data_IF_867750338353
#
_entry.id   IF_867750338353
#
_cell.length_a   1.000
_cell.length_b   1.000
_cell.length_c   1.000
_cell.angle_alpha   90.00
_cell.angle_beta   90.00
_cell.angle_gamma   90.00
#
_symmetry.space_group_name_H-M   'P 1'
#
loop_
_entity.id
_entity.type
_entity.pdbx_description
1 polymer ?
#
# COMPACT_ATOMS: atom_id res chain seq x y z
N UNK A 1 -3.05 -39.79 4.92
CA UNK A 1 -2.94 -38.01 5.27
C UNK A 1 -1.70 -37.43 4.05
N UNK A 2 -2.76 -37.07 3.37
CA UNK A 2 -1.87 -36.28 2.09
C UNK A 2 -1.26 -34.65 2.77
N UNK A 3 -0.13 -34.66 1.95
CA UNK A 3 0.72 -33.94 2.02
C UNK A 3 0.16 -32.75 1.35
N UNK A 4 -0.68 -31.89 2.19
CA UNK A 4 -1.17 -31.18 1.53
C UNK A 4 -0.32 -29.49 1.96
N UNK A 5 0.54 -29.43 0.92
CA UNK A 5 1.09 -27.98 0.81
C UNK A 5 -0.04 -26.92 0.83
N UNK A 6 0.48 -25.90 1.09
CA UNK A 6 -0.46 -24.91 1.11
C UNK A 6 -0.99 -24.49 -0.16
N UNK A 7 -2.10 -23.84 -0.33
CA UNK A 7 -2.18 -23.02 -1.16
C UNK A 7 -1.72 -21.42 -1.41
N UNK A 8 -0.81 -21.02 -2.46
CA UNK A 8 -0.26 -19.52 -2.32
C UNK A 8 -0.55 -18.61 -3.45
N UNK A 9 -1.31 -17.53 -3.56
CA UNK A 9 -1.72 -16.87 -4.46
C UNK A 9 -1.22 -15.37 -4.19
N UNK A 10 -0.55 -14.65 -5.32
CA UNK A 10 -0.04 -13.57 -4.80
C UNK A 10 -1.08 -12.49 -5.17
N UNK A 11 -1.20 -11.01 -4.90
CA UNK A 11 -2.22 -10.06 -5.33
C UNK A 11 -1.42 -8.44 -5.26
N UNK A 12 -1.77 -7.96 -5.93
CA UNK A 12 -1.61 -6.53 -6.10
C UNK A 12 -2.35 -5.82 -6.20
N UNK A 13 -2.51 -4.22 -5.98
CA UNK A 13 -3.43 -3.71 -6.62
C UNK A 13 -2.21 -2.15 -7.13
N UNK A 14 -2.82 -1.83 -8.25
CA UNK A 14 -1.92 -0.33 -8.77
C UNK A 14 -2.95 0.50 -9.17
N UNK A 15 -2.45 1.73 -9.16
CA UNK A 15 -3.13 3.03 -9.52
C UNK A 15 -1.82 3.90 -10.73
N UNK A 16 -2.58 3.99 -11.85
CA UNK A 16 -1.55 5.07 -12.92
C UNK A 16 -1.30 6.49 -11.85
N UNK A 17 -2.17 7.12 -11.44
CA UNK A 17 -2.25 8.48 -10.58
C UNK A 17 -3.02 8.12 -9.21
N UNK A 18 -2.20 8.71 -8.07
CA UNK A 18 -2.69 8.20 -6.75
C UNK A 18 -2.93 9.63 -6.21
N UNK A 19 -4.18 10.15 -5.69
CA UNK A 19 -5.36 9.50 -5.92
C UNK A 19 -5.81 9.84 -7.15
N UNK A 20 -7.03 9.47 -8.00
CA UNK A 20 -7.52 9.60 -9.37
C UNK A 20 -6.92 9.43 -10.02
N UNK A 21 -6.55 8.55 -10.28
CA UNK A 21 -5.89 7.77 -11.60
C UNK A 21 -6.85 6.68 -11.91
N UNK A 22 -6.94 5.95 -13.15
CA UNK A 22 -6.88 4.35 -13.92
C UNK A 22 -6.65 3.66 -13.01
N UNK A 23 -6.91 2.45 -12.49
CA UNK A 23 -6.84 1.83 -11.07
C UNK A 23 -7.52 0.24 -11.44
N UNK A 24 -6.25 -0.82 -11.53
CA UNK A 24 -5.96 -2.00 -11.26
C UNK A 24 -6.22 -2.77 -10.51
N UNK A 25 -6.58 -4.55 -10.25
CA UNK A 25 -6.27 -5.21 -9.08
C UNK A 25 -5.92 -6.33 -10.10
N UNK A 26 -5.05 -7.66 -9.43
CA UNK A 26 -5.09 -8.61 -9.93
C UNK A 26 -4.29 -9.64 -8.58
N UNK A 27 -4.56 -10.65 -9.23
CA UNK A 27 -4.34 -12.26 -8.08
C UNK A 27 -4.01 -13.41 -9.33
N UNK A 28 -2.72 -13.93 -8.90
CA UNK A 28 -2.07 -15.04 -9.57
C UNK A 28 -2.27 -15.95 -8.55
N UNK A 29 -2.49 -17.51 -8.93
CA UNK A 29 -2.08 -18.73 -8.16
C UNK A 29 -0.66 -19.13 -8.69
N UNK A 30 0.07 -19.82 -7.51
CA UNK A 30 1.31 -20.09 -7.50
C UNK A 30 0.87 -21.62 -8.50
N UNK A 31 0.31 -22.57 -8.56
CA UNK A 31 -0.10 -23.60 -8.65
C UNK A 31 -0.93 -24.11 -9.83
N UNK A 32 -0.29 -23.71 -11.03
CA UNK A 32 -1.20 -24.26 -12.50
C UNK A 32 -1.40 -22.75 -13.27
N UNK A 33 -0.78 -21.28 -12.37
CA UNK A 33 -0.68 -20.27 -12.94
C UNK A 33 -2.02 -19.44 -13.62
N UNK A 34 -3.30 -19.86 -12.91
CA UNK A 34 -4.42 -19.18 -13.08
C UNK A 34 -4.01 -17.78 -12.95
N UNK A 35 -4.72 -16.78 -13.23
CA UNK A 35 -4.86 -15.71 -12.80
C UNK A 35 -6.05 -14.64 -13.12
N UNK A 36 -6.40 -13.45 -12.46
CA UNK A 36 -7.71 -12.60 -12.72
C UNK A 36 -6.84 -11.43 -12.84
N UNK A 37 -7.40 -10.07 -12.88
CA UNK A 37 -7.08 -8.87 -13.08
C UNK A 37 -8.74 -7.96 -13.87
N UNK A 38 -8.89 -7.52 -12.90
CA UNK A 38 -9.55 -6.24 -13.12
C UNK A 38 -9.06 -4.78 -12.56
N UNK A 39 -9.92 -3.73 -12.65
CA UNK A 39 -10.16 -2.12 -12.39
C UNK A 39 -11.02 -1.42 -13.29
N UNK A 40 -10.68 -0.13 -13.18
CA UNK A 40 -11.82 1.15 -13.26
C UNK A 40 -10.90 2.15 -13.64
N UNK A 41 -11.58 3.30 -14.64
CA UNK A 41 -11.00 3.95 -15.32
C UNK A 41 -10.83 5.33 -14.06
N UNK A 42 -11.28 4.85 -12.94
CA UNK A 42 -10.91 6.02 -11.60
C UNK A 42 -10.78 5.08 -10.38
N UNK A 43 -9.72 5.78 -9.78
CA UNK A 43 -9.75 5.11 -7.98
C UNK A 43 -8.68 5.06 -7.20
N UNK A 44 -8.42 4.14 -6.48
CA UNK A 44 -7.00 4.37 -5.43
C UNK A 44 -6.42 2.87 -5.70
N UNK A 45 -4.91 3.12 -5.00
CA UNK A 45 -3.94 1.97 -4.72
C UNK A 45 -5.03 0.81 -3.84
N UNK A 46 -5.02 1.52 -2.91
CA UNK A 46 -5.89 0.77 -1.48
C UNK A 46 -7.35 -0.26 -1.89
N UNK A 47 -7.68 0.76 -3.09
CA UNK A 47 -9.39 -0.05 -3.43
C UNK A 47 -9.09 -1.67 -4.44
N UNK A 48 -7.71 -1.35 -5.13
CA UNK A 48 -7.09 -2.14 -5.78
C UNK A 48 -6.85 -3.53 -5.42
N UNK A 49 -5.30 -2.80 -4.34
CA UNK A 49 -5.21 -3.93 -3.04
C UNK A 49 -6.48 -4.65 -2.37
N UNK A 50 -7.24 -4.28 -2.22
CA UNK A 50 -8.49 -5.04 -1.16
C UNK A 50 -8.84 -5.60 -2.55
N UNK A 51 -9.26 -5.35 -3.58
CA UNK A 51 -10.34 -6.06 -4.52
C UNK A 51 -9.11 -7.16 -4.68
N UNK A 52 -8.29 -7.08 -4.94
CA UNK A 52 -7.21 -8.52 -5.45
C UNK A 52 -7.51 -9.06 -4.30
N UNK A 53 -7.12 -8.86 -3.07
CA UNK A 53 -7.06 -10.21 -1.89
C UNK A 53 -8.87 -10.33 -1.98
N UNK A 54 -10.06 -10.02 -2.14
CA UNK A 54 -11.09 -10.39 -1.86
C UNK A 54 -11.19 -11.58 -3.35
N UNK A 55 -10.89 -10.81 -4.47
CA UNK A 55 -11.04 -11.89 -5.41
C UNK A 55 -10.14 -13.01 -5.36
N UNK A 56 -9.11 -12.85 -4.62
CA UNK A 56 -8.50 -14.46 -4.29
C UNK A 56 -9.21 -15.07 -3.33
N UNK A 57 -9.86 -14.36 -2.01
CA UNK A 57 -10.66 -15.13 -1.39
C UNK A 57 -11.56 -16.20 -1.97
N UNK A 58 -12.57 -15.54 -3.10
CA UNK A 58 -13.53 -16.05 -3.92
C UNK A 58 -12.96 -16.97 -4.85
N UNK A 59 -12.10 -16.71 -5.34
CA UNK A 59 -11.22 -17.85 -6.87
C UNK A 59 -10.64 -19.36 -5.89
N UNK A 60 -10.70 -19.01 -4.99
CA UNK A 60 -9.98 -20.53 -4.27
C UNK A 60 -11.14 -21.17 -2.79
N UNK A 61 -12.28 -21.32 -3.05
CA UNK A 61 -13.20 -21.76 -1.52
C UNK A 61 -12.62 -23.12 -1.71
N UNK A 62 -12.48 -23.66 -0.30
CA UNK A 62 -11.87 -24.54 -0.11
C UNK A 62 -11.45 -25.05 1.32
N UNK A 63 -11.05 -26.14 1.77
CA UNK A 63 -9.94 -26.73 3.05
C UNK A 63 -9.01 -26.40 2.87
N UNK A 64 -7.94 -26.27 1.75
CA UNK A 64 -6.77 -26.07 1.71
C UNK A 64 -5.82 -24.65 2.40
N UNK A 65 -5.26 -24.70 3.07
CA UNK A 65 -4.91 -23.44 3.58
C UNK A 65 -4.30 -22.91 2.95
N UNK A 66 -4.99 -21.41 3.09
CA UNK A 66 -4.31 -20.10 1.78
C UNK A 66 -3.38 -19.50 2.32
N UNK A 67 -2.19 -18.94 1.28
CA UNK A 67 -1.41 -18.14 1.93
C UNK A 67 -1.50 -17.23 0.64
N UNK A 68 -1.81 -16.02 1.26
CA UNK A 68 -1.83 -14.20 0.40
C UNK A 68 -0.58 -13.81 0.51
N UNK A 69 0.36 -13.74 -0.60
CA UNK A 69 1.36 -12.87 -0.54
C UNK A 69 1.09 -11.98 -1.27
N UNK A 70 1.27 -10.60 -0.96
CA UNK A 70 1.42 -9.47 -0.89
C UNK A 70 2.19 -8.56 -0.16
N UNK A 71 2.79 -6.91 -1.08
CA UNK A 71 3.36 -6.11 -0.41
C UNK A 71 2.53 -5.27 0.24
N UNK A 72 1.29 -5.02 0.06
CA UNK A 72 0.54 -4.42 0.94
C UNK A 72 -0.07 -4.46 2.06
N UNK A 73 1.06 -3.65 2.70
CA UNK A 73 0.24 -4.06 4.68
C UNK A 73 -1.11 -3.09 4.75
N UNK A 74 -1.43 -2.08 3.88
CA UNK A 74 -2.60 -1.91 3.67
C UNK A 74 -4.14 -2.86 4.06
N UNK A 75 -3.79 -3.59 3.29
CA UNK A 75 -4.67 -4.99 2.96
C UNK A 75 -4.40 -5.45 3.57
N UNK A 76 -3.52 -6.22 4.00
CA UNK A 76 -2.79 -7.30 5.44
C UNK A 76 -3.40 -6.82 6.54
N UNK A 77 -3.38 -5.40 7.01
CA UNK A 77 -3.94 -5.00 8.05
C UNK A 77 -5.37 -5.02 8.20
N UNK A 78 -5.60 -3.97 7.13
CA UNK A 78 -7.35 -4.30 6.98
C UNK A 78 -7.57 -5.97 7.28
N UNK A 79 -6.95 -6.56 6.82
CA UNK A 79 -7.83 -8.06 6.78
C UNK A 79 -7.73 -9.03 7.86
N UNK A 80 -6.71 -8.34 8.36
CA UNK A 80 -6.52 -9.20 9.91
C UNK A 80 -6.36 -8.13 11.41
N UNK A 81 -5.39 -7.03 11.59
CA UNK A 81 -5.45 -6.28 12.83
C UNK A 81 -6.45 -5.81 12.89
N UNK A 82 -7.06 -4.79 11.95
CA UNK A 82 -8.11 -3.82 12.17
C UNK A 82 -9.26 -4.29 12.35
N UNK A 83 -9.75 -4.85 11.67
CA UNK A 83 -11.34 -5.44 11.68
C UNK A 83 -11.99 -5.33 13.10
N UNK A 84 -11.31 -6.66 14.51
CA UNK A 84 -11.34 -6.80 15.58
C UNK A 84 -11.88 -5.36 16.19
N UNK A 85 -11.48 -4.36 15.75
CA UNK A 85 -11.16 -2.85 16.57
C UNK A 85 -12.42 -2.46 16.15
N UNK A 86 -12.56 -2.35 14.98
CA UNK A 86 -13.38 -1.40 13.97
C UNK A 86 -15.00 -2.28 14.30
N UNK A 87 -15.11 -3.53 14.12
CA UNK A 87 -16.34 -3.94 14.87
C UNK A 87 -16.56 -3.39 16.23
N UNK A 88 -15.68 -3.62 17.01
CA UNK A 88 -16.16 -3.29 18.77
C UNK A 88 -16.48 -1.78 18.50
N UNK A 89 -15.91 -0.59 17.73
CA UNK A 89 -16.29 0.31 17.35
C UNK A 89 -17.68 1.00 16.76
N UNK A 90 -18.03 -0.15 15.98
CA UNK A 90 -18.70 0.30 14.83
C UNK A 90 -18.62 0.60 13.70
N UNK A 91 -17.38 0.05 13.14
CA UNK A 91 -16.98 0.33 12.24
C UNK A 91 -16.38 1.94 11.96
N UNK A 92 -16.02 2.51 13.07
CA UNK A 92 -15.27 3.85 13.20
C UNK A 92 -13.78 3.76 13.17
N UNK A 93 -12.93 4.38 12.78
CA UNK A 93 -11.54 4.86 13.07
C UNK A 93 -10.88 5.42 14.21
N UNK A 94 -9.59 5.09 14.86
CA UNK A 94 -8.98 6.16 15.83
C UNK A 94 -9.71 7.44 16.05
N UNK A 95 -9.70 8.09 14.60
CA UNK A 95 -10.39 9.47 14.59
C UNK A 95 -12.16 9.80 15.26
N UNK A 96 -12.55 8.88 15.29
CA UNK A 96 -14.02 8.66 15.54
C UNK A 96 -14.70 8.92 14.05
N UNK A 97 -14.02 8.53 12.51
CA UNK A 97 -14.73 8.99 11.41
C UNK A 97 -14.97 8.05 10.98
N UNK A 98 -16.41 6.95 9.98
CA UNK A 98 -16.42 6.42 9.56
C UNK A 98 -14.76 5.35 8.66
N UNK A 99 -14.85 4.32 8.83
CA UNK A 99 -13.92 2.92 8.16
C UNK A 99 -13.95 3.74 6.71
N UNK A 100 -12.98 4.01 5.76
CA UNK A 100 -12.68 3.82 4.29
C UNK A 100 -12.88 2.59 4.12
N UNK A 101 -13.19 2.29 2.91
CA UNK A 101 -13.75 1.28 2.07
C UNK A 101 -14.19 -0.21 2.95
N UNK A 102 -14.89 0.06 3.73
CA UNK A 102 -15.67 -0.97 4.91
C UNK A 102 -16.43 -1.71 3.94
N UNK A 103 -17.11 -1.81 2.97
CA UNK A 103 -17.96 -2.29 2.09
C UNK A 103 -16.66 -4.07 1.66
N UNK A 104 -15.52 -3.39 1.32
CA UNK A 104 -14.37 -4.38 0.65
C UNK A 104 -13.88 -5.15 1.74
N UNK A 105 -13.94 -4.53 2.93
CA UNK A 105 -13.24 -4.99 4.52
C UNK A 105 -14.22 -5.66 5.04
N UNK A 106 -15.38 -5.23 5.14
CA UNK A 106 -16.06 -6.26 5.64
C UNK A 106 -16.78 -7.86 4.72
N UNK A 107 -16.49 -7.63 3.60
CA UNK A 107 -16.39 -9.10 2.37
C UNK A 107 -15.28 -9.71 3.05
N UNK A 108 -14.19 -9.16 2.61
CA UNK A 108 -13.02 -9.94 3.28
C UNK A 108 -13.07 -10.95 4.24
N UNK A 109 -13.07 -10.08 5.46
CA UNK A 109 -14.06 -10.72 6.53
C UNK A 109 -14.90 -11.74 6.35
N UNK A 110 -16.00 -11.34 5.66
CA UNK A 110 -16.46 -12.61 5.77
C UNK A 110 -16.04 -13.61 4.87
N UNK A 111 -15.26 -13.70 3.48
CA UNK A 111 -15.12 -14.67 3.07
C UNK A 111 -13.89 -15.43 3.70
N UNK A 112 -12.87 -14.61 4.30
CA UNK A 112 -11.99 -15.33 5.41
C UNK A 112 -12.46 -16.37 6.67
N UNK A 113 -13.74 -15.50 7.02
CA UNK A 113 -14.80 -16.46 7.91
C UNK A 113 -15.67 -17.39 7.65
N UNK A 114 -16.26 -17.85 6.41
CA UNK A 114 -16.82 -18.30 5.45
C UNK A 114 -15.92 -19.49 4.98
N UNK A 115 -14.52 -19.44 4.72
CA UNK A 115 -14.03 -20.72 4.32
C UNK A 115 -13.38 -21.66 5.16
N UNK A 116 -13.51 -22.29 5.17
CA UNK A 116 -13.06 -24.15 6.32
C UNK A 116 -11.79 -23.96 6.06
N UNK A 117 -11.18 -23.89 5.19
CA UNK A 117 -9.23 -23.88 5.32
C UNK A 117 -8.84 -22.54 5.87
N UNK A 118 -7.88 -22.31 6.61
CA UNK A 118 -7.18 -21.35 7.54
C UNK A 118 -6.82 -20.31 6.38
N UNK A 119 -6.92 -18.89 6.25
CA UNK A 119 -6.12 -17.78 5.91
C UNK A 119 -4.69 -17.35 6.31
N UNK A 120 -3.84 -16.86 6.24
CA UNK A 120 -2.74 -16.35 6.34
C UNK A 120 -2.04 -15.34 4.64
N UNK A 121 -2.01 -14.17 5.54
CA UNK A 121 -1.01 -13.08 4.82
C UNK A 121 0.51 -13.24 5.00
N UNK A 122 1.25 -12.98 3.97
CA UNK A 122 2.50 -12.64 4.09
C UNK A 122 2.98 -11.71 3.29
N UNK A 123 3.69 -10.38 4.01
CA UNK A 123 4.29 -9.96 3.18
C UNK A 123 5.22 -9.62 2.52
N UNK A 124 5.17 -9.52 1.48
CA UNK A 124 6.71 -9.61 0.25
C UNK A 124 7.33 -8.24 0.24
N UNK A 125 8.28 -7.78 -0.36
CA UNK A 125 8.88 -6.24 -0.89
C UNK A 125 8.39 -6.46 -2.14
N UNK A 126 8.26 -4.94 -2.24
CA UNK A 126 7.32 -4.83 -3.68
C UNK A 126 8.83 -4.66 -4.83
N UNK A 127 8.59 -5.00 -5.78
CA UNK A 127 9.55 -4.43 -7.07
C UNK A 127 11.18 -5.31 -6.92
N UNK A 128 11.13 -6.37 -6.27
CA UNK A 128 12.27 -7.44 -5.69
C UNK A 128 12.05 -8.75 -6.05
N UNK A 129 12.37 -9.36 -7.68
CA UNK A 129 12.40 -10.53 -7.85
C UNK A 129 11.90 -12.10 -7.88
N UNK A 130 10.43 -11.37 -6.88
CA UNK A 130 9.42 -12.42 -7.43
C UNK A 130 8.24 -12.69 -8.09
N UNK A 131 8.41 -13.30 -8.99
CA UNK A 131 7.55 -13.99 -10.29
C UNK A 131 5.99 -13.84 -10.00
N UNK A 132 6.01 -13.99 -9.18
CA UNK A 132 4.52 -13.83 -8.97
C UNK A 132 3.61 -12.82 -8.50
N UNK A 133 4.76 -11.84 -7.55
CA UNK A 133 4.37 -10.69 -7.25
C UNK A 133 4.59 -9.83 -8.51
N UNK A 134 5.83 -9.97 -9.08
CA UNK A 134 5.83 -9.38 -11.17
C UNK A 134 5.15 -9.40 -11.28
N UNK A 135 4.33 -10.83 -11.72
CA UNK A 135 3.02 -11.18 -12.53
C UNK A 135 2.18 -10.42 -12.06
N UNK A 136 1.50 -10.35 -10.78
CA UNK A 136 0.25 -9.69 -10.45
C UNK A 136 0.36 -7.47 -10.39
N UNK A 137 1.55 -7.31 -10.69
CA UNK A 137 1.88 -5.70 -10.77
C UNK A 137 1.67 -5.80 -11.89
N UNK A 138 2.43 -6.24 -12.65
CA UNK A 138 2.20 -6.35 -14.34
C UNK A 138 0.27 -6.29 -14.68
N UNK A 139 -0.06 -7.40 -14.44
CA UNK A 139 -1.39 -7.54 -14.85
C UNK A 139 -2.60 -6.47 -14.24
N UNK A 140 -2.11 -6.09 -13.12
CA UNK A 140 -2.86 -5.22 -12.34
C UNK A 140 -2.41 -3.54 -13.02
N UNK A 141 -1.27 -3.22 -13.38
CA UNK A 141 -0.92 -2.26 -13.87
C UNK A 141 -1.33 -2.06 -15.57
N UNK A 142 -1.44 -3.54 -16.43
CA UNK A 142 -2.04 -3.54 -17.39
C UNK A 142 -3.74 -3.11 -17.92
N UNK A 143 -4.40 -3.62 -16.95
CA UNK A 143 -5.61 -3.56 -16.80
C UNK A 143 -5.96 -2.16 -16.68
N UNK A 144 -4.99 -1.90 -15.22
CA UNK A 144 -5.46 -0.08 -14.97
C UNK A 144 -5.17 0.71 -16.52
N UNK A 145 -4.19 0.72 -17.13
CA UNK A 145 -3.89 1.47 -18.66
C UNK A 145 -5.12 0.86 -19.71
N UNK A 146 -5.36 0.09 -19.86
CA UNK A 146 -6.55 -0.68 -20.54
C UNK A 146 -7.64 0.47 -19.99
N UNK A 147 -8.07 0.51 -19.18
CA UNK A 147 -8.98 0.80 -18.68
C UNK A 147 -9.20 2.44 -18.92
N UNK A 148 -8.10 3.26 -18.22
CA UNK A 148 -7.75 4.60 -18.33
C UNK A 148 -8.16 4.82 -19.92
N UNK A 149 -7.52 4.39 -20.92
CA UNK A 149 -7.25 4.41 -22.34
C UNK A 149 -9.20 4.36 -22.86
N UNK A 150 -9.85 3.04 -22.25
CA UNK A 150 -10.95 2.77 -22.42
C UNK A 150 -11.45 1.92 -23.04
N UNK A 151 -10.33 1.03 -23.38
CA UNK A 151 -10.21 -0.23 -24.38
C UNK A 151 -10.60 -1.63 -23.90
N UNK A 152 -10.87 -1.47 -22.14
CA UNK A 152 -11.76 -2.12 -21.03
C UNK A 152 -12.35 -1.31 -20.14
N UNK A 153 -13.53 -2.63 -20.27
CA UNK A 153 -15.23 -1.94 -19.27
C UNK A 153 -14.15 -2.42 -17.64
N UNK A 154 -14.61 -1.06 -16.82
CA UNK A 154 -14.22 -0.95 -15.44
C UNK A 154 -14.92 -2.76 -15.09
N UNK A 155 -13.94 -3.17 -14.11
CA UNK A 155 -14.20 -4.60 -13.93
C UNK A 155 -13.93 -4.62 -12.37
N UNK A 156 -14.59 -3.85 -11.34
CA UNK A 156 -14.23 -4.45 -9.63
C UNK A 156 -15.40 -5.48 -9.09
N UNK A 157 -14.82 -6.12 -7.87
CA UNK A 157 -16.23 -6.65 -7.69
C UNK A 157 -17.73 -5.59 -6.88
N UNK A 158 -18.51 -5.82 -6.60
CA UNK A 158 -19.39 -5.12 -6.10
C UNK A 158 -19.43 -4.16 -4.92
N UNK A 159 -18.58 -4.82 -4.29
CA UNK A 159 -17.65 -4.05 -2.87
C UNK A 159 -16.70 -3.19 -3.29
N UNK A 160 -16.16 -2.75 -3.80
CA UNK A 160 -14.98 -2.64 -4.52
C UNK A 160 -15.54 -1.18 -5.35
N UNK A 161 -16.87 -1.55 -6.34
CA UNK A 161 -17.88 -0.51 -6.75
C UNK A 161 -18.08 0.86 -5.52
N UNK A 162 -18.45 -0.05 -4.60
CA UNK A 162 -19.43 0.31 -3.43
C UNK A 162 -18.08 1.84 -2.74
N UNK A 163 -16.92 0.64 -2.24
CA UNK A 163 -15.94 1.55 -1.91
C UNK A 163 -15.64 2.58 -2.50
N UNK A 164 -15.75 2.47 -4.23
CA UNK A 164 -15.03 3.63 -4.98
C UNK A 164 -15.82 4.98 -4.83
N UNK A 165 -17.37 4.39 -5.14
CA UNK A 165 -18.48 5.11 -5.41
C UNK A 165 -18.23 5.98 -4.18
N UNK A 166 -18.39 5.91 -2.94
CA UNK A 166 -18.23 6.05 -1.48
C UNK A 166 -16.86 7.32 -1.16
N UNK A 167 -15.79 7.36 -2.10
CA UNK A 167 -14.91 7.73 -1.39
C UNK A 167 -15.15 8.99 -2.80
N UNK A 168 -14.18 9.95 -2.19
CA UNK A 168 -13.76 11.25 -2.99
C UNK A 168 -13.48 11.66 -4.17
N UNK A 169 -12.86 10.41 -5.02
CA UNK A 169 -12.30 9.57 -5.97
C UNK A 169 -13.41 9.28 -7.09
N UNK A 170 -14.35 9.31 -6.27
CA UNK A 170 -15.38 8.09 -7.57
C UNK A 170 -15.85 9.38 -8.81
N UNK A 171 -15.39 10.84 -8.45
CA UNK A 171 -15.52 12.18 -10.04
C UNK A 171 -15.25 11.54 -11.20
N UNK A 172 -16.04 11.44 -12.08
CA UNK A 172 -15.37 10.91 -13.40
C UNK A 172 -15.28 9.30 -13.53
N UNK A 173 -15.39 9.11 -12.51
CA UNK A 173 -15.52 7.07 -12.59
C UNK A 173 -16.63 6.86 -13.61
N UNK A 174 -16.37 5.85 -14.88
CA UNK A 174 -17.43 5.54 -15.78
C UNK A 174 -17.59 4.19 -15.15
N UNK A 175 -18.89 4.44 -14.72
CA UNK A 175 -19.41 2.69 -14.03
C UNK A 175 -20.48 2.11 -15.12
N UNK A 176 -20.02 0.47 -15.60
CA UNK A 176 -20.77 0.20 -16.28
C UNK A 176 -22.31 -0.08 -16.21
N UNK A 177 -22.85 -0.20 -16.94
CA UNK A 177 -24.33 0.00 -16.88
C UNK A 177 -24.90 -1.14 -15.95
N UNK A 178 -24.34 -2.71 -16.24
CA UNK A 178 -24.81 -3.59 -15.61
C UNK A 178 -24.35 -3.60 -14.08
N UNK A 179 -23.50 -2.52 -13.79
CA UNK A 179 -22.93 -2.02 -12.06
C UNK A 179 -24.09 -1.26 -11.77
N UNK A 180 -24.73 -0.63 -12.46
CA UNK A 180 -25.53 0.84 -11.94
C UNK A 180 -26.43 0.06 -11.60
N UNK A 181 -27.34 -0.97 -12.19
CA UNK A 181 -27.99 -1.89 -11.97
C UNK A 181 -28.31 -2.57 -10.98
N UNK A 182 -27.16 -3.34 -10.45
CA UNK A 182 -26.77 -4.08 -9.60
C UNK A 182 -27.01 -3.22 -8.57
N UNK A 183 -26.14 -1.79 -8.12
CA UNK A 183 -26.13 -1.03 -7.41
C UNK A 183 -27.43 -0.27 -6.66
N UNK A 184 -28.55 0.04 -8.22
CA UNK A 184 -30.12 0.33 -7.51
C UNK A 184 -30.84 -1.08 -7.25
N UNK A 185 -29.88 -2.12 -6.37
CA UNK A 185 -30.78 -3.27 -6.32
C UNK A 185 -31.55 -4.32 -7.10
N UNK A 186 -31.38 -4.27 -8.36
CA UNK A 186 -31.50 -4.68 -9.69
C UNK A 186 -31.51 -6.49 -9.03
N UNK A 187 -31.15 -7.18 -10.46
CA UNK A 187 -30.80 -8.67 -10.04
C UNK A 187 -29.17 -8.56 -10.12
N UNK A 188 -28.76 -9.49 -9.10
CA UNK A 188 -27.62 -9.37 -9.20
C UNK A 188 -26.49 -10.25 -10.33
N UNK A 189 -26.40 -9.09 -11.09
CA UNK A 189 -25.29 -9.09 -12.58
C UNK A 189 -24.11 -9.64 -12.14
N UNK A 190 -23.39 -9.13 -11.42
CA UNK A 190 -22.37 -10.24 -11.67
C UNK A 190 -22.12 -11.84 -11.15
N UNK A 191 -23.48 -12.17 -9.93
CA UNK A 191 -23.46 -13.44 -9.96
C UNK A 191 -24.17 -14.48 -11.25
N UNK A 192 -24.74 -13.90 -11.75
CA UNK A 192 -25.73 -14.30 -13.25
C UNK A 192 -24.95 -14.36 -14.73
N UNK A 193 -24.02 -13.85 -14.92
CA UNK A 193 -23.28 -13.17 -16.29
C UNK A 193 -22.50 -14.51 -16.12
N UNK A 194 -22.13 -15.64 -15.53
CA UNK A 194 -21.35 -16.34 -15.49
C UNK A 194 -20.18 -16.22 -16.02
N UNK A 195 -19.36 -15.67 -15.17
CA UNK A 195 -17.85 -15.90 -15.62
C UNK A 195 -17.77 -17.41 -15.04
N UNK A 196 -18.12 -18.30 -16.32
CA UNK A 196 -17.06 -18.84 -15.95
C UNK A 196 -15.64 -19.14 -16.14
N UNK A 197 -14.82 -18.16 -15.83
CA UNK A 197 -13.41 -17.39 -16.23
C UNK A 197 -13.92 -16.05 -15.27
N UNK A 198 -13.17 -16.40 -14.18
CA UNK A 198 -12.48 -15.85 -13.28
C UNK A 198 -11.49 -16.30 -13.52
N UNK A 199 -10.83 -15.98 -14.32
CA UNK A 199 -9.88 -16.32 -15.17
C UNK A 199 -9.33 -16.12 -16.18
N UNK A 200 -8.13 -15.41 -16.42
CA UNK A 200 -7.56 -14.62 -17.91
C UNK A 200 -7.01 -16.01 -18.24
N UNK A 201 -7.23 -16.37 -19.65
CA UNK A 201 -6.49 -17.13 -20.29
C UNK A 201 -5.06 -16.49 -20.80
N UNK A 202 -4.13 -17.48 -20.90
CA UNK A 202 -3.02 -16.94 -21.64
C UNK A 202 -2.26 -15.84 -22.40
N UNK A 203 -3.46 -15.92 -23.46
CA UNK A 203 -3.62 -14.97 -23.95
C UNK A 203 -4.00 -13.59 -23.53
N UNK A 204 -4.86 -13.29 -22.96
CA UNK A 204 -5.50 -12.09 -22.27
C UNK A 204 -4.50 -11.49 -21.42
N UNK A 205 -3.81 -12.34 -20.64
CA UNK A 205 -2.70 -12.57 -19.69
C UNK A 205 -1.39 -11.64 -20.20
N UNK A 206 -1.32 -12.27 -21.47
CA UNK A 206 -0.01 -11.42 -22.22
C UNK A 206 -0.25 -9.62 -22.83
N UNK A 207 -1.83 -9.87 -23.42
CA UNK A 207 -2.15 -8.83 -23.73
C UNK A 207 -1.82 -7.84 -22.68
N UNK A 208 -2.19 -7.93 -21.81
CA UNK A 208 -2.14 -6.88 -20.39
C UNK A 208 -0.93 -6.85 -20.19
N UNK A 209 -0.33 -7.66 -20.01
CA UNK A 209 1.29 -7.82 -19.96
C UNK A 209 2.17 -7.03 -21.21
N UNK A 210 1.80 -6.72 -22.27
CA UNK A 210 2.38 -5.92 -23.34
C UNK A 210 1.91 -4.78 -23.22
N UNK A 211 0.34 -4.42 -22.77
CA UNK A 211 0.00 -3.01 -22.26
C UNK A 211 0.94 -2.30 -21.39
N UNK A 212 1.41 -3.12 -20.26
CA UNK A 212 1.89 -2.85 -19.24
C UNK A 212 3.03 -1.81 -19.81
N UNK A 213 3.95 -3.19 -20.36
CA UNK A 213 5.02 -2.35 -21.24
C UNK A 213 5.02 -1.39 -21.87
N UNK A 214 4.21 -0.94 -22.78
CA UNK A 214 3.86 0.00 -23.68
C UNK A 214 3.52 1.25 -22.79
N UNK A 215 3.02 1.46 -22.11
CA UNK A 215 2.79 2.28 -21.05
C UNK A 215 3.93 3.14 -19.97
N UNK A 216 5.02 1.87 -20.21
CA UNK A 216 6.62 2.73 -19.38
C UNK A 216 7.55 3.03 -20.56
N UNK A 217 7.03 2.86 -21.87
CA UNK A 217 7.83 3.04 -23.41
C UNK A 217 7.91 4.41 -23.89
N UNK A 218 6.44 5.19 -22.68
CA UNK A 218 6.39 6.33 -23.61
C UNK A 218 7.05 7.53 -22.80
N UNK A 219 8.21 7.96 -23.60
CA UNK A 219 9.18 9.52 -23.09
C UNK A 219 10.03 10.08 -21.84
N UNK A 220 10.98 9.69 -21.83
CA UNK A 220 11.65 10.06 -20.40
C UNK A 220 11.78 11.00 -19.89
N UNK A 221 11.24 12.06 -20.45
CA UNK A 221 11.14 13.65 -20.44
C UNK A 221 9.90 14.16 -19.35
N UNK A 222 9.59 13.45 -19.13
CA UNK A 222 7.77 13.66 -18.32
C UNK A 222 7.81 12.88 -16.90
N UNK A 223 8.89 12.33 -16.57
CA UNK A 223 8.56 11.16 -15.21
C UNK A 223 9.75 11.80 -14.33
N UNK A 224 9.71 12.67 -14.02
CA UNK A 224 10.16 13.37 -12.60
C UNK A 224 9.04 13.56 -11.76
N UNK A 225 8.66 12.67 -11.13
CA UNK A 225 8.34 12.70 -9.41
C UNK A 225 7.39 11.31 -10.13
N UNK A 226 7.41 11.04 -8.34
CA UNK A 226 6.69 9.89 -7.60
C UNK A 226 7.75 8.93 -8.10
N UNK A 227 8.77 8.25 -6.77
CA UNK A 227 7.97 7.50 -5.95
C UNK A 227 9.31 7.01 -5.01
N UNK A 228 8.85 7.61 -3.65
CA UNK A 228 10.23 6.52 -2.63
C UNK A 228 9.90 6.50 -0.72
N UNK A 229 8.81 5.77 -0.59
CA UNK A 229 8.17 5.52 0.51
C UNK A 229 7.41 4.73 0.35
N UNK A 230 8.05 3.20 0.42
CA UNK A 230 7.57 2.32 1.62
C UNK A 230 8.85 1.09 2.08
N UNK A 231 9.02 1.03 3.29
CA UNK A 231 9.21 -0.10 4.08
C UNK A 231 10.14 0.57 5.37
N UNK A 232 9.94 0.17 6.31
CA UNK A 232 10.38 -0.82 7.59
C UNK A 232 9.08 -0.73 8.73
N UNK A 233 9.08 -1.60 9.43
CA UNK A 233 8.79 -1.68 11.37
C UNK A 233 7.39 -1.56 11.30
N UNK A 234 6.74 -2.89 11.52
CA UNK A 234 5.43 -2.86 12.52
C UNK A 234 5.01 -2.00 13.98
N UNK A 235 4.49 -1.06 14.28
CA UNK A 235 3.41 -1.24 15.02
C UNK A 235 2.76 0.35 14.89
N UNK A 236 1.98 0.07 13.47
CA UNK A 236 0.97 0.84 12.80
C UNK A 236 -0.51 1.14 13.20
N UNK A 237 -0.65 2.51 13.79
CA UNK A 237 -2.13 2.93 14.04
C UNK A 237 -2.77 2.98 13.06
N UNK A 238 -4.11 2.17 12.91
CA UNK A 238 -5.46 2.57 12.04
C UNK A 238 -4.99 3.70 11.53
N UNK A 239 -4.61 4.14 10.20
CA UNK A 239 -5.07 5.15 9.46
C UNK A 239 -5.78 6.04 9.25
N UNK A 240 -6.03 6.94 10.00
CA UNK A 240 -7.05 8.24 9.75
C UNK A 240 -6.32 8.90 7.99
N UNK A 241 -7.58 8.12 7.44
CA UNK A 241 -6.85 8.71 5.84
C UNK A 241 -7.45 9.80 5.39
N UNK A 242 -6.50 11.17 5.24
CA UNK A 242 -7.30 12.71 5.24
C UNK A 242 -7.66 12.15 3.46
N UNK A 243 -8.46 13.40 3.28
CA UNK A 243 -8.73 13.43 2.14
C UNK A 243 -8.73 15.18 1.90
N UNK A 244 -7.98 15.68 0.76
CA UNK A 244 -7.77 17.06 0.62
C UNK A 244 -8.37 18.12 0.48
N UNK A 245 -8.00 18.52 1.24
CA UNK A 245 -8.16 20.08 1.27
C UNK A 245 -6.49 20.77 2.14
N UNK A 246 -6.19 21.54 1.26
CA UNK A 246 -4.80 22.24 1.43
C UNK A 246 -5.39 23.61 2.26
N UNK A 247 -5.00 24.13 3.33
CA UNK A 247 -5.01 25.31 3.60
C UNK A 247 -4.26 24.75 5.06
N UNK A 248 -3.04 25.74 4.97
CA UNK A 248 -2.38 26.05 6.29
C UNK A 248 -2.45 25.27 7.59
N UNK A 249 -1.71 24.06 8.05
CA UNK A 249 -0.35 24.02 8.97
C UNK A 249 -0.07 22.66 9.69
N UNK A 250 1.27 22.38 9.37
CA UNK A 250 1.79 21.00 9.98
C UNK A 250 2.34 21.41 11.29
N UNK A 251 3.22 20.62 11.73
CA UNK A 251 2.97 19.11 12.24
C UNK A 251 3.68 18.51 13.40
N UNK A 252 3.50 17.30 13.85
CA UNK A 252 3.58 15.95 14.42
C UNK A 252 5.17 16.22 15.08
N UNK A 253 5.41 15.61 16.57
CA UNK A 253 5.96 13.84 16.13
C UNK A 253 6.19 13.61 17.87
N UNK A 254 6.05 12.20 18.10
CA UNK A 254 6.39 11.15 17.98
C UNK A 254 7.39 10.62 19.19
N UNK A 255 6.99 9.55 19.74
CA UNK A 255 8.29 8.45 20.27
C UNK A 255 9.48 8.38 21.04
N UNK A 256 9.50 7.60 21.72
CA UNK A 256 10.60 7.64 22.77
C UNK A 256 10.99 5.80 23.03
N UNK A 257 12.58 6.17 22.67
CA UNK A 257 13.02 4.44 22.67
C UNK A 257 14.09 5.42 23.75
N UNK A 258 14.84 5.10 24.90
CA UNK A 258 16.32 5.35 25.34
C UNK A 258 16.94 4.37 24.83
N UNK A 259 18.26 5.07 24.70
CA UNK A 259 20.02 4.60 24.76
C UNK A 259 20.03 5.13 26.35
N UNK A 260 21.41 4.43 26.66
CA UNK A 260 22.38 4.91 27.48
C UNK A 260 23.45 5.12 27.27
N UNK A 261 24.66 5.82 27.35
CA UNK A 261 25.84 5.52 27.28
C UNK A 261 27.06 6.70 28.07
N UNK A 262 27.80 6.34 29.05
CA UNK A 262 29.07 6.92 29.76
C UNK A 262 29.20 8.05 30.59
N UNK A 263 29.98 8.22 31.26
CA UNK A 263 30.10 8.50 32.78
C UNK A 263 30.65 10.30 33.00
N UNK A 264 30.54 10.47 33.97
CA UNK A 264 30.90 11.29 34.57
C UNK A 264 31.42 12.77 33.93
N UNK A 265 31.21 14.05 34.55
CA UNK A 265 30.91 15.09 34.65
C UNK A 265 32.46 16.14 34.66
N UNK A 266 32.73 17.63 33.64
CA UNK A 266 33.71 18.05 33.67
C UNK A 266 32.54 19.66 33.46
N UNK A 267 32.72 20.53 34.46
CA UNK A 267 32.05 21.97 34.19
C UNK A 267 32.55 22.81 33.16
N UNK A 268 32.11 23.05 32.04
CA UNK A 268 32.31 24.59 31.56
C UNK A 268 30.59 25.08 31.23
N UNK A 269 30.60 26.64 32.11
CA UNK A 269 29.52 26.83 32.32
C UNK A 269 28.66 27.57 31.34
N UNK A 270 27.47 27.91 30.80
CA UNK A 270 27.04 28.61 29.82
C UNK A 270 25.40 27.76 29.09
N UNK A 271 25.23 26.53 29.32
CA UNK A 271 24.05 26.60 28.76
C UNK A 271 23.37 25.71 29.86
N UNK A 272 22.91 26.37 31.24
CA UNK A 272 21.63 25.29 31.58
C UNK A 272 20.36 25.94 30.89
N UNK A 273 20.42 25.13 29.79
CA UNK A 273 19.55 24.84 28.33
C UNK A 273 18.81 23.83 27.78
N UNK A 274 17.93 23.54 27.64
CA UNK A 274 17.19 22.32 26.73
C UNK A 274 18.31 21.86 26.12
N UNK A 275 18.39 20.06 26.43
CA UNK A 275 18.85 18.87 25.91
C UNK A 275 18.00 18.16 24.82
N UNK A 276 18.69 18.04 23.69
CA UNK A 276 17.53 17.45 22.70
C UNK A 276 18.58 15.64 22.58
N UNK A 277 18.09 14.76 22.27
CA UNK A 277 18.56 13.64 21.91
C UNK A 277 17.60 12.51 21.00
N UNK A 278 17.65 11.81 20.46
CA UNK A 278 17.36 10.88 18.88
C UNK A 278 18.20 10.61 18.19
N UNK A 279 16.95 9.43 17.41
CA UNK A 279 17.80 9.48 15.69
C UNK A 279 17.61 10.24 14.72
N UNK A 280 18.27 10.97 14.33
CA UNK A 280 19.09 12.22 13.30
C UNK A 280 19.24 10.82 11.95
N UNK A 281 17.98 10.75 10.93
CA UNK A 281 18.32 10.00 9.33
C UNK A 281 19.03 10.88 8.45
N UNK A 282 19.89 10.30 7.93
CA UNK A 282 20.56 11.69 6.99
C UNK A 282 20.05 10.41 5.85
N UNK A 283 19.22 11.32 4.52
CA UNK A 283 18.86 10.89 3.47
C UNK A 283 19.91 11.72 1.94
N UNK A 284 19.83 11.12 1.20
CA UNK A 284 19.85 9.56 1.23
C UNK A 284 21.04 8.66 2.04
N UNK A 285 20.92 7.60 2.53
CA UNK A 285 21.23 6.28 3.33
C UNK A 285 22.73 6.71 2.20
N UNK A 286 24.22 6.22 3.40
CA UNK A 286 24.97 6.22 2.80
C UNK A 286 25.70 4.70 1.70
N UNK A 287 24.32 3.86 2.40
CA UNK A 287 24.18 2.35 1.67
C UNK A 287 23.96 2.64 0.41
N UNK A 288 23.02 3.81 -0.56
CA UNK A 288 22.84 3.93 -1.59
C UNK A 288 24.32 4.94 -2.46
N UNK A 289 24.99 4.93 -1.51
CA UNK A 289 26.56 5.49 -2.32
C UNK A 289 27.63 4.75 -2.59
N UNK A 290 27.90 4.59 -3.61
CA UNK A 290 29.66 3.76 -3.98
C UNK A 290 30.63 3.77 -3.29
N UNK A 291 30.63 5.28 -2.15
CA UNK A 291 32.01 5.28 -1.52
C UNK A 291 31.28 4.55 0.21
N UNK A 292 30.56 4.29 0.43
CA UNK A 292 30.00 3.25 1.31
C UNK A 292 30.33 1.79 1.37
N UNK A 293 31.43 1.57 1.69
CA UNK A 293 32.37 0.68 2.11
C UNK A 293 31.85 -0.73 3.23
N UNK A 294 30.79 -0.32 3.57
CA UNK A 294 30.02 -1.76 4.70
C UNK A 294 30.17 -1.28 6.09
N UNK A 295 30.81 -0.53 6.46
CA UNK A 295 31.19 0.23 8.00
C UNK A 295 30.66 1.29 8.48
N UNK A 296 30.51 1.28 9.52
CA UNK A 296 29.54 2.99 10.22
C UNK A 296 30.55 4.29 9.89
N UNK A 297 29.93 5.05 8.99
CA UNK A 297 30.36 6.11 9.07
C UNK A 297 30.63 7.42 10.48
N UNK A 298 31.81 7.67 10.64
CA UNK A 298 31.98 9.00 11.47
C UNK A 298 31.72 10.20 10.34
N UNK A 299 31.23 10.87 10.65
CA UNK A 299 30.43 12.21 10.25
C UNK A 299 30.25 13.21 10.86
N UNK A 300 30.96 14.25 10.90
CA UNK A 300 30.97 15.92 11.75
C UNK A 300 30.36 16.76 10.63
N UNK A 301 29.49 17.36 11.46
CA UNK A 301 28.67 18.59 10.59
C UNK A 301 27.54 19.09 11.14
N UNK A 302 26.30 20.27 11.32
CA UNK A 302 25.91 21.08 11.72
C UNK A 302 24.61 20.81 11.05
N UNK A 303 23.47 20.96 11.92
CA UNK A 303 22.08 21.51 11.49
C UNK A 303 21.65 22.68 11.98
N UNK A 304 21.77 23.85 11.21
CA UNK A 304 21.24 25.15 11.75
C UNK A 304 19.78 25.13 11.64
N UNK A 305 19.12 25.48 12.93
CA UNK A 305 17.46 25.58 12.69
C UNK A 305 17.32 26.28 13.43
N UNK A 306 16.07 27.35 12.49
CA UNK A 306 15.89 28.70 12.99
C UNK A 306 14.11 28.05 13.08
N UNK A 307 13.47 27.84 14.31
CA UNK A 307 12.73 27.48 14.59
C UNK A 307 11.66 27.49 16.01
N UNK A 308 10.49 27.83 16.16
CA UNK A 308 9.82 27.84 17.41
C UNK A 308 9.59 26.65 18.05
N UNK A 309 10.18 26.78 19.30
CA UNK A 309 9.65 25.06 20.05
C UNK A 309 8.57 25.47 20.52
N UNK A 310 7.78 23.87 20.28
CA UNK A 310 6.25 23.97 20.78
C UNK A 310 6.11 23.99 22.23
N UNK A 311 4.46 23.79 23.01
CA UNK A 311 5.08 24.18 24.34
C UNK A 311 5.48 22.61 25.15
N UNK A 312 5.45 21.23 24.15
CA UNK A 312 5.89 20.26 24.98
C UNK A 312 6.94 19.91 24.73
N UNK A 313 8.15 20.53 24.23
CA UNK A 313 9.60 20.52 23.73
C UNK A 313 9.95 20.28 22.29
N UNK A 314 8.84 20.19 21.35
CA UNK A 314 9.76 19.92 20.03
C UNK A 314 10.13 20.76 19.28
N UNK A 315 10.74 20.57 18.47
CA UNK A 315 11.00 21.25 17.72
C UNK A 315 10.97 20.27 15.67
N UNK A 316 9.84 20.86 14.94
CA UNK A 316 9.90 19.84 13.78
C UNK A 316 10.75 20.70 13.04
N UNK A 317 11.75 19.84 12.46
CA UNK A 317 12.46 19.59 11.38
C UNK A 317 12.23 18.74 10.18
N UNK A 318 11.76 19.60 9.29
CA UNK A 318 11.51 19.02 7.74
C UNK A 318 12.64 19.18 6.79
N UNK A 319 13.18 18.29 6.34
CA UNK A 319 14.43 18.51 5.37
C UNK A 319 14.78 19.54 5.50
N UNK A 320 15.89 20.05 6.55
CA UNK A 320 17.32 20.71 7.04
C UNK A 320 18.07 20.58 6.22
N UNK A 321 18.78 21.08 6.07
CA UNK A 321 20.20 21.00 5.20
C UNK A 321 21.17 20.69 6.29
N UNK A 322 21.82 19.42 6.31
CA UNK A 322 23.14 18.55 6.60
C UNK A 322 24.32 19.43 6.38
N UNK A 323 24.76 20.49 7.21
CA UNK A 323 26.22 20.99 6.49
C UNK A 323 27.27 20.03 6.72
N UNK A 324 27.85 19.51 5.71
CA UNK A 324 28.85 18.06 6.36
C UNK A 324 30.02 18.52 6.00
N UNK A 325 30.94 18.27 7.64
CA UNK A 325 32.30 19.23 7.56
C UNK A 325 33.36 18.27 7.23
N UNK A 326 33.32 16.58 7.78
CA UNK A 326 34.13 15.70 7.60
C UNK A 326 33.60 14.21 7.45
N UNK A 327 34.09 13.29 6.63
CA UNK A 327 33.54 12.36 6.58
C UNK A 327 34.83 11.52 7.06
N UNK A 328 34.83 10.82 8.49
CA UNK A 328 36.17 9.95 8.92
C UNK A 328 36.01 8.40 8.38
N UNK A 329 36.82 7.95 7.89
CA UNK A 329 37.13 6.52 7.56
C UNK A 329 38.18 5.51 8.61
N UNK A 330 37.94 4.94 9.68
CA UNK A 330 37.93 4.25 10.54
C UNK A 330 39.02 3.33 9.06
N UNK A 331 40.54 3.18 9.51
CA UNK A 331 41.36 2.02 8.76
C UNK A 331 41.02 0.71 8.88
#
# INVERSE_FOLDING_TARGET
MTNDKNLVVSTDGSALSNPNGPMGWAWADHEGGDADAGGASNGTNQIGELCAVLQALRAHPGERPLVIETDSQYAINCSTTWVPGWKKKGWKNSQGKPVKNRPLIEAIDREIQARPGSVRFVWVKGHAGDTFNEKVDTLARGYATAAGKGDREGCLPIEGWRSLLASPYAKGTQVPPAIEAELDGGPQVLDKLGRKKDRLDQEEQKDLAETAVESEAVDPEQAESVEAAAAAGNDTPDPGIADGQEDELAPAFKDTSDADTVDQETKNSGARGLRASGRIRITPPPSGSSMFTGHDLHIVGNIDIDADIDPDGYVTIQEAPFRLHAIEVED
#
